data_IF_713447834574
#
_entry.id   IF_713447834574
#
_cell.length_a   1.000
_cell.length_b   1.000
_cell.length_c   1.000
_cell.angle_alpha   90.00
_cell.angle_beta   90.00
_cell.angle_gamma   90.00
#
_symmetry.space_group_name_H-M   'P 1'
#
loop_
_entity.id
_entity.type
_entity.pdbx_description
1 polymer ?
#
# COMPACT_ATOMS: atom_id res chain seq x y z
N UNK A 1 -12.62 30.49 7.86
CA UNK A 1 -12.48 29.59 6.83
C UNK A 1 -10.82 29.82 5.87
N UNK A 2 -10.53 28.28 6.68
CA UNK A 2 -8.78 28.25 6.43
C UNK A 2 -8.54 28.52 4.86
N UNK A 3 -7.38 28.97 4.29
CA UNK A 3 -6.64 28.63 3.02
C UNK A 3 -6.45 27.39 2.85
N UNK A 4 -6.51 27.23 1.60
CA UNK A 4 -6.49 25.87 1.21
C UNK A 4 -4.91 25.54 1.05
N UNK A 5 -4.04 24.85 1.69
CA UNK A 5 -2.52 24.52 2.26
C UNK A 5 -1.99 24.36 0.59
N UNK A 6 -0.86 24.89 0.43
CA UNK A 6 -0.02 24.53 -1.10
C UNK A 6 -0.11 23.31 -1.04
N UNK A 7 -0.85 22.86 -2.80
CA UNK A 7 -0.67 21.98 -3.15
C UNK A 7 0.97 21.37 -3.29
N UNK A 8 0.84 20.03 -3.00
CA UNK A 8 2.19 19.21 -2.93
C UNK A 8 3.02 19.00 -4.56
N UNK A 9 3.96 19.77 -4.30
CA UNK A 9 5.00 19.81 -5.46
C UNK A 9 5.29 18.73 -5.84
N UNK A 10 5.36 18.56 -7.51
CA UNK A 10 5.84 17.29 -8.10
C UNK A 10 6.57 16.57 -7.67
N UNK A 11 6.17 15.86 -7.01
CA UNK A 11 7.05 14.29 -5.97
C UNK A 11 8.40 14.02 -7.57
N UNK A 12 9.78 13.32 -6.54
CA UNK A 12 10.49 13.30 -7.28
C UNK A 12 10.48 12.43 -8.64
N UNK A 13 10.81 13.11 -9.82
CA UNK A 13 10.65 11.81 -11.17
C UNK A 13 11.59 11.02 -10.95
N UNK A 14 11.78 9.72 -10.23
CA UNK A 14 12.30 8.89 -10.81
C UNK A 14 12.39 8.89 -12.62
N UNK A 15 13.81 8.94 -12.70
CA UNK A 15 13.42 8.94 -14.86
C UNK A 15 14.34 7.70 -14.75
N UNK A 16 13.91 6.46 -14.75
CA UNK A 16 13.38 5.25 -15.86
C UNK A 16 13.29 5.64 -16.84
N UNK A 17 14.75 5.26 -17.96
CA UNK A 17 14.04 5.11 -19.28
C UNK A 17 12.77 3.94 -19.20
N UNK A 18 11.99 4.49 -18.84
CA UNK A 18 10.64 3.99 -19.36
C UNK A 18 10.08 2.45 -20.31
N UNK A 19 10.41 3.47 -21.52
CA UNK A 19 10.48 3.04 -23.13
C UNK A 19 11.43 2.31 -23.07
N UNK A 20 12.16 2.06 -22.85
CA UNK A 20 13.35 0.89 -22.83
C UNK A 20 13.08 -0.58 -21.86
N UNK A 21 12.57 -0.22 -20.87
CA UNK A 21 12.23 -1.51 -20.21
C UNK A 21 10.87 -1.64 -20.89
N UNK A 22 9.95 -0.80 -20.92
CA UNK A 22 9.14 -1.36 -21.33
C UNK A 22 9.00 -2.38 -22.53
N UNK A 23 10.33 -1.85 -23.63
CA UNK A 23 10.42 -2.60 -25.13
C UNK A 23 10.89 -4.14 -24.27
N UNK A 24 12.20 -4.05 -23.53
CA UNK A 24 12.32 -5.69 -22.98
C UNK A 24 11.57 -5.97 -22.00
N UNK A 25 10.57 -5.53 -21.25
CA UNK A 25 9.34 -6.52 -21.09
C UNK A 25 8.37 -7.28 -22.01
N UNK A 26 7.88 -6.36 -23.12
CA UNK A 26 7.30 -6.88 -24.20
C UNK A 26 7.91 -7.82 -25.08
N UNK A 27 9.34 -7.90 -25.06
CA UNK A 27 10.33 -8.85 -26.02
C UNK A 27 10.07 -10.33 -25.09
N UNK A 28 10.51 -10.05 -23.85
CA UNK A 28 10.28 -11.33 -22.69
C UNK A 28 9.04 -11.66 -22.88
N UNK A 29 8.15 -10.95 -22.78
CA UNK A 29 6.22 -11.51 -23.09
C UNK A 29 6.43 -12.32 -24.43
N UNK A 30 7.08 -11.82 -25.43
CA UNK A 30 6.21 -12.80 -26.59
C UNK A 30 7.18 -14.01 -26.80
N UNK A 31 8.42 -14.21 -25.93
CA UNK A 31 8.67 -15.43 -25.89
C UNK A 31 8.38 -16.09 -24.93
N UNK A 32 7.24 -15.94 -23.99
CA UNK A 32 6.94 -16.44 -23.15
C UNK A 32 5.59 -17.01 -23.62
N UNK A 33 5.11 -18.49 -23.58
CA UNK A 33 3.71 -19.47 -23.69
C UNK A 33 2.81 -17.61 -23.19
N UNK A 34 1.24 -17.97 -23.86
CA UNK A 34 0.72 -17.08 -23.09
C UNK A 34 -0.52 -17.45 -21.62
N UNK A 35 0.06 -18.43 -21.35
CA UNK A 35 -0.52 -19.22 -19.85
C UNK A 35 0.64 -19.65 -19.46
N UNK A 36 0.78 -19.39 -17.97
CA UNK A 36 2.06 -20.22 -16.94
C UNK A 36 1.29 -21.28 -16.25
N UNK A 37 2.04 -22.21 -15.62
CA UNK A 37 1.68 -23.13 -14.39
C UNK A 37 1.67 -22.44 -13.13
N UNK A 38 1.41 -22.89 -12.40
CA UNK A 38 1.51 -22.28 -10.55
C UNK A 38 3.17 -22.47 -10.51
N UNK A 39 3.44 -23.19 -11.22
CA UNK A 39 5.12 -23.51 -10.90
C UNK A 39 5.74 -22.48 -11.43
N UNK A 40 5.83 -22.37 -12.78
CA UNK A 40 6.35 -21.22 -13.95
C UNK A 40 6.19 -20.03 -13.30
N UNK A 41 4.81 -19.55 -12.94
CA UNK A 41 4.82 -18.24 -12.50
C UNK A 41 5.36 -18.16 -10.83
N UNK A 42 6.17 -18.76 -10.30
CA UNK A 42 6.57 -19.14 -8.95
C UNK A 42 7.90 -18.34 -9.15
N UNK A 43 8.77 -19.67 -10.59
CA UNK A 43 9.47 -19.42 -10.88
C UNK A 43 10.16 -17.78 -10.82
N UNK A 44 9.17 -17.51 -11.74
CA UNK A 44 9.30 -16.06 -12.46
C UNK A 44 9.62 -14.76 -11.69
N UNK A 45 8.38 -14.87 -10.56
CA UNK A 45 8.26 -14.30 -9.83
C UNK A 45 9.28 -13.99 -8.81
N UNK A 46 9.94 -15.57 -8.43
CA UNK A 46 11.09 -15.80 -7.42
C UNK A 46 12.20 -14.60 -8.35
N UNK A 47 12.63 -14.78 -9.50
CA UNK A 47 13.39 -14.78 -10.31
C UNK A 47 13.97 -12.98 -10.10
N UNK A 48 12.59 -12.13 -10.05
CA UNK A 48 12.55 -10.80 -9.57
C UNK A 48 12.21 -10.27 -8.15
N UNK A 49 12.77 -11.67 -7.70
CA UNK A 49 13.50 -10.94 -6.03
C UNK A 49 12.22 -11.26 -5.03
N UNK A 50 10.67 -11.91 -5.51
CA UNK A 50 9.79 -12.13 -4.85
C UNK A 50 9.47 -13.07 -4.27
N UNK A 51 9.96 -13.09 -2.53
CA UNK A 51 10.07 -14.67 -2.01
C UNK A 51 8.86 -15.72 -2.52
N UNK A 52 9.18 -16.79 -2.27
CA UNK A 52 7.79 -17.87 -2.39
C UNK A 52 6.66 -17.97 -1.88
N UNK A 53 7.40 -17.80 -0.22
CA UNK A 53 5.83 -17.62 0.14
C UNK A 53 4.92 -16.51 0.10
N UNK A 54 5.25 -15.30 -0.66
CA UNK A 54 4.77 -14.03 -0.90
C UNK A 54 4.33 -14.23 -2.31
N UNK A 55 4.83 -15.10 -3.41
CA UNK A 55 4.27 -15.30 -4.26
C UNK A 55 3.13 -16.29 -4.43
N UNK A 56 3.69 -17.19 -3.39
CA UNK A 56 1.83 -17.94 -3.25
C UNK A 56 1.11 -17.32 -3.19
N UNK A 57 1.11 -16.49 -1.82
CA UNK A 57 0.22 -15.55 -1.75
C UNK A 57 -0.32 -14.54 -2.41
N UNK A 58 0.22 -14.30 -3.05
CA UNK A 58 -0.27 -13.54 -4.31
C UNK A 58 -1.34 -13.69 -5.28
N UNK A 59 -0.60 -15.18 -5.58
CA UNK A 59 -1.23 -16.09 -6.92
C UNK A 59 -2.63 -16.56 -6.32
N UNK A 60 -2.36 -17.32 -4.95
CA UNK A 60 -3.82 -17.85 -3.86
C UNK A 60 -4.76 -16.43 -4.00
N UNK A 61 -4.49 -15.42 -4.07
CA UNK A 61 -5.47 -14.23 -3.67
C UNK A 61 -5.73 -13.62 -4.59
N UNK A 62 -5.68 -14.14 -5.84
CA UNK A 62 -5.75 -13.77 -7.19
C UNK A 62 -5.38 -12.36 -8.02
N UNK A 63 -4.18 -12.04 -7.44
CA UNK A 63 -3.71 -10.72 -8.01
C UNK A 63 -2.90 -10.77 -9.04
N UNK A 64 -2.64 -11.83 -10.06
CA UNK A 64 -1.94 -12.21 -11.51
C UNK A 64 -3.30 -12.30 -12.08
N UNK A 65 -4.46 -12.30 -11.81
CA UNK A 65 -5.93 -12.46 -12.49
C UNK A 65 -6.94 -13.76 -11.80
N UNK A 66 -7.53 -14.25 -12.24
CA UNK A 66 -8.29 -15.53 -11.81
C UNK A 66 -7.46 -16.52 -12.79
N UNK A 67 -7.19 -17.50 -12.00
CA UNK A 67 -6.41 -18.88 -12.71
C UNK A 67 -7.90 -19.85 -13.52
N UNK A 68 -7.09 -19.87 -14.67
CA UNK A 68 -8.02 -20.89 -15.47
C UNK A 68 -7.84 -22.11 -15.22
N UNK A 69 -8.36 -22.96 -14.49
CA UNK A 69 -8.61 -24.23 -13.76
C UNK A 69 -8.68 -25.18 -14.94
N UNK A 70 -7.48 -26.07 -15.36
CA UNK A 70 -7.69 -27.54 -15.54
C UNK A 70 -8.09 -28.95 -14.71
N UNK A 71 -8.02 -29.92 -15.80
CA UNK A 71 -7.58 -30.95 -15.35
C UNK A 71 -6.56 -31.36 -14.36
N UNK A 72 -5.25 -30.80 -14.51
CA UNK A 72 -3.91 -31.06 -14.31
C UNK A 72 -3.45 -30.18 -13.74
N UNK A 73 -3.70 -28.53 -13.60
CA UNK A 73 -3.25 -27.40 -13.21
C UNK A 73 -3.99 -26.22 -13.23
N UNK A 74 -3.41 -25.48 -12.53
CA UNK A 74 -3.64 -24.03 -12.41
C UNK A 74 -3.23 -23.06 -13.19
N UNK A 75 -3.28 -22.39 -14.64
CA UNK A 75 -3.19 -21.66 -15.53
C UNK A 75 -3.00 -20.61 -15.05
N UNK A 76 -2.08 -19.72 -15.13
CA UNK A 76 -1.95 -17.92 -15.12
C UNK A 76 -1.58 -17.07 -16.15
N UNK A 77 -2.41 -16.04 -16.54
CA UNK A 77 -2.04 -15.54 -17.69
C UNK A 77 -0.39 -15.16 -17.42
N UNK A 78 0.25 -15.03 -18.69
CA UNK A 78 1.61 -15.15 -18.59
C UNK A 78 1.47 -13.10 -18.52
N UNK A 79 0.71 -12.27 -18.99
CA UNK A 79 1.15 -11.07 -19.27
C UNK A 79 0.94 -10.19 -17.92
N UNK A 80 -0.42 -10.85 -17.17
CA UNK A 80 -0.45 -10.94 -15.59
C UNK A 80 0.57 -11.28 -14.89
N UNK A 81 1.27 -11.78 -14.66
CA UNK A 81 2.02 -12.33 -13.63
C UNK A 81 3.48 -11.27 -14.15
N UNK A 82 3.78 -11.17 -15.43
CA UNK A 82 4.86 -10.25 -15.62
C UNK A 82 4.58 -8.75 -15.56
N UNK A 83 3.39 -8.30 -15.13
CA UNK A 83 2.99 -7.30 -14.77
C UNK A 83 3.26 -7.02 -13.18
N UNK A 84 2.94 -8.19 -12.76
CA UNK A 84 3.91 -7.96 -11.06
C UNK A 84 5.10 -8.44 -11.19
N UNK A 85 5.88 -9.39 -11.84
CA UNK A 85 7.09 -9.37 -11.25
C UNK A 85 7.76 -7.91 -11.92
N UNK A 86 7.65 -7.38 -12.88
CA UNK A 86 8.44 -6.07 -12.99
C UNK A 86 8.57 -5.00 -12.97
N UNK A 87 7.71 -4.57 -12.00
CA UNK A 87 7.35 -3.88 -11.22
C UNK A 87 8.51 -2.91 -10.59
N UNK A 88 8.79 -1.67 -10.56
CA UNK A 88 9.73 -0.96 -9.93
C UNK A 88 9.65 -1.75 -8.81
N UNK A 89 10.81 -1.10 -7.96
CA UNK A 89 10.97 -1.16 -6.19
C UNK A 89 11.08 -0.19 -5.61
N UNK A 90 10.13 0.47 -4.54
CA UNK A 90 10.22 2.01 -4.05
C UNK A 90 11.02 1.20 -2.23
N UNK A 91 12.42 1.65 -1.97
CA UNK A 91 12.70 2.10 -0.97
C UNK A 91 12.11 3.12 -0.18
N UNK A 92 12.31 2.98 1.30
CA UNK A 92 12.26 3.69 2.26
C UNK A 92 11.72 5.11 1.80
N UNK A 93 13.58 5.89 1.18
CA UNK A 93 13.13 7.41 1.01
C UNK A 93 11.83 7.78 -0.31
N UNK A 94 11.90 6.64 -1.03
CA UNK A 94 10.79 6.89 -2.06
C UNK A 94 9.39 6.99 -1.58
N UNK A 95 9.27 6.25 -0.66
CA UNK A 95 8.00 6.59 0.20
C UNK A 95 7.79 7.51 1.15
N UNK A 96 8.78 7.98 1.52
CA UNK A 96 8.83 9.47 2.38
C UNK A 96 8.59 10.94 1.16
N UNK A 97 8.86 10.64 0.30
CA UNK A 97 8.09 11.50 -1.08
C UNK A 97 6.69 11.68 -0.85
N UNK A 98 6.06 10.50 -0.75
CA UNK A 98 4.75 10.60 -0.61
C UNK A 98 3.98 10.43 0.34
N UNK A 99 4.30 11.00 1.51
CA UNK A 99 4.35 11.12 2.85
C UNK A 99 4.23 12.39 2.93
N UNK A 100 2.80 12.48 3.27
CA UNK A 100 2.27 13.92 3.57
C UNK A 100 0.83 14.38 4.64
N UNK A 101 1.46 14.47 5.95
CA UNK A 101 2.69 14.02 6.68
C UNK A 101 2.82 12.17 6.66
N UNK A 102 1.76 11.60 6.76
CA UNK A 102 1.89 10.53 7.04
C UNK A 102 1.41 9.71 6.08
N UNK A 103 2.40 8.12 5.71
CA UNK A 103 1.99 7.33 4.87
C UNK A 103 1.38 5.90 5.81
N UNK A 104 0.59 5.70 5.29
CA UNK A 104 0.25 3.71 6.12
C UNK A 104 0.15 3.45 5.16
N UNK A 105 1.27 2.19 5.59
CA UNK A 105 1.47 1.03 4.54
C UNK A 105 1.14 -0.12 5.12
N UNK A 106 -0.07 -0.88 4.90
CA UNK A 106 -0.15 -2.25 5.52
C UNK A 106 0.22 -2.93 4.67
N UNK A 107 0.43 -4.63 4.83
CA UNK A 107 1.14 -5.87 4.67
C UNK A 107 -0.26 -6.92 4.56
N UNK A 108 -1.59 -6.21 5.04
CA UNK A 108 -2.09 -7.56 5.07
C UNK A 108 -2.78 -7.90 3.77
N UNK A 109 -2.88 -9.14 3.71
CA UNK A 109 -3.21 -10.05 3.00
C UNK A 109 -4.88 -9.74 2.38
N UNK A 110 -5.40 -9.55 1.25
CA UNK A 110 -6.72 -9.50 1.13
C UNK A 110 -6.82 -10.09 -0.42
N UNK A 111 -7.66 -11.16 -0.89
CA UNK A 111 -8.29 -11.55 -2.12
C UNK A 111 -8.17 -9.92 -2.99
N UNK A 112 -7.87 -10.37 -4.05
CA UNK A 112 -8.01 -9.61 -5.26
C UNK A 112 -9.82 -9.25 -5.29
N UNK A 113 -10.55 -7.62 -5.14
CA UNK A 113 -11.45 -7.71 -5.55
C UNK A 113 -12.30 -7.52 -7.31
N UNK A 114 -13.74 -7.67 -7.41
CA UNK A 114 -13.75 -6.93 -8.78
C UNK A 114 -13.62 -5.28 -9.26
N UNK A 115 -13.12 -5.17 -8.18
CA UNK A 115 -13.48 -3.62 -7.93
C UNK A 115 -12.54 -2.91 -6.87
N UNK A 116 -12.28 -1.61 -7.57
CA UNK A 116 -11.33 -0.95 -6.24
C UNK A 116 -12.38 -0.37 -5.15
N UNK A 117 -13.56 -0.65 -5.24
CA UNK A 117 -14.39 0.07 -3.79
C UNK A 117 -14.25 -1.10 -2.68
N UNK A 118 -14.70 -2.35 -3.95
CA UNK A 118 -14.58 -3.71 -2.65
C UNK A 118 -13.42 -3.61 -2.17
N UNK A 119 -12.25 -3.68 -2.77
CA UNK A 119 -10.65 -3.78 -2.18
C UNK A 119 -10.76 -2.71 -0.96
N UNK A 120 -11.02 -1.69 -1.36
CA UNK A 120 -11.19 -0.49 -0.43
C UNK A 120 -11.86 -0.76 0.30
N UNK A 121 -12.78 -1.06 0.72
CA UNK A 121 -14.28 -1.59 1.96
C UNK A 121 -13.48 -2.61 2.70
N UNK A 122 -12.71 -3.63 2.04
CA UNK A 122 -11.65 -4.73 3.14
C UNK A 122 -10.45 -3.97 3.34
N UNK A 123 -10.16 -2.84 3.61
CA UNK A 123 -9.39 -1.88 3.93
C UNK A 123 -9.66 -1.06 5.07
N UNK A 124 -10.89 -0.73 5.18
CA UNK A 124 -11.73 -0.06 6.81
C UNK A 124 -11.48 -1.02 7.89
N UNK A 125 -11.47 -2.53 7.60
CA UNK A 125 -11.89 -3.36 8.64
C UNK A 125 -10.69 -2.87 9.83
N UNK A 126 -11.17 -3.62 11.47
CA UNK A 126 -10.15 -2.91 11.82
C UNK A 126 -9.06 -3.09 12.50
N UNK A 127 -8.10 -2.12 12.63
CA UNK A 127 -6.51 -2.39 12.64
C UNK A 127 -6.18 -1.82 13.56
N UNK A 128 -5.15 -3.02 14.16
CA UNK A 128 -4.42 -2.96 14.96
C UNK A 128 -3.37 -2.54 15.66
N UNK A 129 -3.88 -1.09 15.40
CA UNK A 129 -2.64 0.13 15.56
C UNK A 129 -2.75 0.78 17.15
N UNK A 130 -1.50 0.71 17.51
CA UNK A 130 -1.40 0.90 18.88
C UNK A 130 -2.06 2.15 19.60
N UNK A 131 -2.24 2.33 20.79
CA UNK A 131 -2.67 3.83 21.15
C UNK A 131 -2.13 5.00 20.95
N UNK A 132 -0.56 4.97 20.67
CA UNK A 132 -0.29 6.08 20.25
C UNK A 132 -0.21 6.16 18.58
N UNK A 133 0.09 4.67 18.04
CA UNK A 133 0.02 5.02 16.84
C UNK A 133 -1.44 5.68 16.08
N UNK A 134 -2.68 5.24 17.22
CA UNK A 134 -4.11 5.33 16.89
C UNK A 134 -4.06 6.99 16.94
N UNK A 135 -3.91 7.53 18.32
CA UNK A 135 -3.37 8.88 18.61
C UNK A 135 -2.68 9.96 17.26
N UNK A 136 -1.78 9.41 16.91
CA UNK A 136 -0.89 10.03 16.06
C UNK A 136 -2.02 10.39 15.09
N UNK A 137 -2.38 9.59 14.56
CA UNK A 137 -2.97 9.01 13.20
C UNK A 137 -4.65 9.90 13.05
N UNK A 138 -4.78 10.27 14.23
CA UNK A 138 -6.43 11.22 14.55
C UNK A 138 -5.84 12.53 14.46
N UNK A 139 -4.54 12.99 15.46
CA UNK A 139 -4.12 13.70 15.19
C UNK A 139 -3.63 14.61 13.89
N UNK A 140 -3.00 13.86 12.81
CA UNK A 140 -2.71 14.24 11.88
C UNK A 140 -3.48 14.06 11.19
N UNK A 141 -4.68 13.35 10.99
CA UNK A 141 -5.50 13.84 9.93
C UNK A 141 -6.37 14.85 10.17
N UNK A 142 -6.47 15.72 11.34
CA UNK A 142 -7.30 16.75 11.83
C UNK A 142 -6.84 17.88 11.74
N UNK A 143 -5.21 18.29 11.78
CA UNK A 143 -4.28 19.30 11.55
C UNK A 143 -4.18 18.96 10.12
N UNK A 144 -3.97 18.41 9.18
CA UNK A 144 -3.44 18.24 7.89
C UNK A 144 -4.36 17.64 6.75
N UNK A 145 -5.67 17.27 7.09
CA UNK A 145 -6.35 16.53 6.40
C UNK A 145 -6.21 15.10 5.76
N UNK A 146 -6.95 14.56 4.63
CA UNK A 146 -7.13 13.27 4.18
C UNK A 146 -5.23 12.87 4.47
N UNK A 147 -4.90 11.41 4.59
CA UNK A 147 -3.94 10.75 4.58
C UNK A 147 -3.67 9.68 3.83
N UNK A 148 -2.53 9.21 3.08
CA UNK A 148 -1.98 7.86 1.90
C UNK A 148 -2.52 6.96 2.71
N UNK A 149 -3.01 6.10 2.06
CA UNK A 149 -3.32 4.63 2.53
C UNK A 149 -2.72 3.58 1.18
N UNK A 150 -1.48 2.60 1.26
CA UNK A 150 -1.39 1.93 0.34
C UNK A 150 -1.14 0.56 0.92
N UNK A 151 -1.98 -0.54 0.38
CA UNK A 151 -2.15 -1.80 0.73
C UNK A 151 -0.94 -2.33 -0.37
N UNK A 152 -0.13 -3.37 0.75
CA UNK A 152 0.75 -4.25 -0.28
C UNK A 152 0.01 -5.58 -0.02
N UNK A 153 0.24 -6.06 -0.61
CA UNK A 153 0.54 -8.20 -0.68
C UNK A 153 1.70 -8.65 -1.19
N UNK A 154 2.90 -9.08 0.02
CA UNK A 154 3.86 -9.84 -0.73
C UNK A 154 4.86 -8.31 -0.83
N UNK A 155 4.38 -7.65 -0.56
CA UNK A 155 5.58 -5.88 -1.15
C UNK A 155 5.00 -5.36 -1.85
N UNK A 156 3.99 -6.08 -3.28
CA UNK A 156 3.47 -5.68 -4.33
C UNK A 156 2.30 -4.66 -4.39
N UNK A 157 2.49 -3.26 -4.28
CA UNK A 157 1.02 -2.16 -3.78
C UNK A 157 0.05 -2.79 -5.05
N UNK A 158 -1.13 -3.13 -4.32
CA UNK A 158 -2.02 -3.59 -4.89
C UNK A 158 -3.35 -2.63 -5.15
N UNK A 159 -3.48 -1.66 -3.62
CA UNK A 159 -4.54 -0.71 -3.41
C UNK A 159 -4.00 0.46 -3.08
N UNK A 160 -4.66 1.62 -3.03
CA UNK A 160 -4.59 3.12 -2.56
C UNK A 160 -5.71 3.72 -2.02
N UNK A 161 -5.56 4.14 -0.88
CA UNK A 161 -6.38 5.25 -0.11
C UNK A 161 -6.73 6.27 0.30
N UNK A 162 -7.34 7.29 0.69
CA UNK A 162 -7.42 8.32 1.42
C UNK A 162 -7.97 8.01 2.42
N UNK A 163 -7.43 7.89 3.68
CA UNK A 163 -7.69 7.88 5.10
C UNK A 163 -8.24 9.23 5.18
N UNK A 164 -10.03 9.70 5.33
CA UNK A 164 -10.34 10.97 5.48
C UNK A 164 -10.95 10.64 6.98
N UNK A 165 -10.73 9.48 7.93
CA UNK A 165 -11.00 9.43 9.74
C UNK A 165 -10.89 8.06 9.78
N UNK A 166 -10.58 8.41 11.55
CA UNK A 166 -10.15 7.03 12.30
C UNK A 166 -11.28 7.28 13.33
N UNK A 167 -11.89 6.28 13.65
CA UNK A 167 -12.82 5.83 14.70
C UNK A 167 -12.56 4.63 15.25
N UNK A 168 -13.00 4.51 16.88
CA UNK A 168 -12.71 3.40 17.39
C UNK A 168 -13.39 2.31 16.97
N UNK A 169 -12.83 1.27 16.34
CA UNK A 169 -13.49 0.34 16.33
C UNK A 169 -14.39 -0.75 17.60
N UNK A 170 -14.77 -1.71 17.08
CA UNK A 170 -15.40 -2.40 18.33
C UNK A 170 -14.22 -3.53 18.26
N UNK A 171 -14.01 -3.86 19.71
CA UNK A 171 -12.85 -4.78 20.25
C UNK A 171 -13.66 -5.99 19.56
N UNK A 172 -12.96 -6.45 18.13
CA UNK A 172 -12.84 -7.76 18.00
C UNK A 172 -12.22 -8.81 18.98
N UNK A 173 -12.69 -10.35 19.19
CA UNK A 173 -12.25 -11.10 19.92
C UNK A 173 -11.04 -11.74 18.85
N UNK A 174 -9.57 -11.37 19.31
CA UNK A 174 -9.15 -12.08 18.45
C UNK A 174 -8.31 -13.72 18.56
N UNK A 175 -8.92 -14.63 17.69
CA UNK A 175 -8.78 -15.65 18.41
C UNK A 175 -7.11 -16.41 18.38
N UNK A 176 -6.71 -16.87 19.36
CA UNK A 176 -5.68 -16.84 19.69
C UNK A 176 -4.40 -16.14 20.32
N UNK A 177 -5.02 -14.81 20.68
CA UNK A 177 -3.83 -13.80 21.70
C UNK A 177 -4.41 -13.74 22.35
N UNK A 178 -3.03 -14.22 23.41
CA UNK A 178 -2.79 -14.42 24.79
C UNK A 178 -1.71 -13.49 25.15
N UNK A 179 -2.84 -12.11 26.08
CA UNK A 179 -1.58 -11.24 26.97
C UNK A 179 -0.90 -10.02 26.32
N UNK A 180 -1.48 -9.57 25.40
CA UNK A 180 -0.79 -8.21 24.59
C UNK A 180 -1.72 -7.07 24.76
N UNK A 181 -1.24 -6.52 25.60
CA UNK A 181 -2.57 -4.99 26.02
C UNK A 181 -3.53 -5.03 25.10
N UNK A 182 -4.24 -4.34 25.49
CA UNK A 182 -5.83 -3.81 24.84
C UNK A 182 -5.96 -3.06 23.70
N UNK A 183 -5.39 -3.28 22.32
CA UNK A 183 -5.62 -2.56 21.30
C UNK A 183 -6.61 -2.07 21.11
N UNK A 184 -7.21 -0.66 21.06
CA UNK A 184 -8.37 -0.31 20.72
C UNK A 184 -8.42 -0.56 19.07
N UNK A 185 -8.64 -1.29 18.79
CA UNK A 185 -8.75 -1.19 17.09
C UNK A 185 -9.32 -0.26 16.31
N UNK A 186 -9.02 0.15 15.58
CA UNK A 186 -9.19 1.31 14.35
C UNK A 186 -9.76 0.97 13.47
N UNK A 187 -10.99 1.82 13.44
CA UNK A 187 -11.44 1.37 11.96
C UNK A 187 -11.60 2.88 11.22
N UNK A 188 -10.56 2.59 9.53
CA UNK A 188 -10.80 3.88 9.21
C UNK A 188 -11.69 4.31 8.20
N UNK A 189 -12.26 5.67 8.23
CA UNK A 189 -12.82 6.38 6.95
C UNK A 189 -12.16 6.49 5.79
N UNK A 190 -12.44 5.63 4.77
CA UNK A 190 -11.42 5.60 3.14
C UNK A 190 -12.10 6.25 2.16
N UNK A 191 -11.59 7.71 1.66
CA UNK A 191 -12.44 8.03 0.17
C UNK A 191 -11.21 7.04 -0.79
N UNK A 192 -11.68 7.39 -2.26
CA UNK A 192 -10.74 6.94 -3.32
C UNK A 192 -9.32 7.56 -3.48
N UNK A 193 -8.24 6.66 -3.74
CA UNK A 193 -6.98 7.22 -3.82
C UNK A 193 -6.66 8.56 -4.23
N UNK A 194 -5.80 9.30 -3.81
CA UNK A 194 -6.03 11.26 -4.83
C UNK A 194 -4.58 10.45 -6.00
N UNK A 195 -4.49 11.77 -6.75
CA UNK A 195 -3.69 12.04 -7.19
C UNK A 195 -2.26 11.17 -7.52
N UNK A 196 -1.62 11.05 -6.28
CA UNK A 196 -0.34 10.73 -5.73
C UNK A 196 -0.69 9.30 -6.46
N UNK A 197 -1.62 8.43 -6.40
CA UNK A 197 -1.47 6.96 -6.41
C UNK A 197 -1.26 6.29 -7.81
N UNK A 198 -1.48 6.70 -8.65
CA UNK A 198 -0.87 6.19 -9.79
C UNK A 198 0.76 6.17 -9.65
N UNK A 199 2.05 6.69 -9.21
CA UNK A 199 3.10 6.98 -9.22
C UNK A 199 3.37 5.84 -8.30
N UNK A 200 2.45 5.45 -7.30
CA UNK A 200 2.70 4.47 -6.68
C UNK A 200 2.48 2.68 -6.68
N UNK A 201 1.38 2.49 -7.62
CA UNK A 201 0.04 1.43 -8.06
C UNK A 201 0.96 0.39 -8.66
N UNK A 202 1.71 0.82 -9.60
CA UNK A 202 2.57 -0.23 -10.70
C UNK A 202 3.70 -0.59 -9.61
N UNK A 203 3.91 -0.34 -8.67
CA UNK A 203 5.33 -0.67 -7.61
C UNK A 203 5.34 -1.74 -6.67
N UNK A 204 6.80 -1.67 -6.18
CA UNK A 204 6.64 -3.16 -4.80
C UNK A 204 7.29 -2.10 -3.60
N UNK A 205 6.86 -2.47 -2.64
CA UNK A 205 7.23 -1.61 -1.54
C UNK A 205 8.19 -2.96 -0.69
N UNK A 206 10.00 -2.22 -0.57
CA UNK A 206 10.39 -3.05 -0.27
C UNK A 206 10.33 -2.77 1.52
N UNK A 207 9.69 -3.96 2.04
CA UNK A 207 9.59 -3.93 3.91
C UNK A 207 9.79 -5.58 4.48
N UNK A 208 11.03 -4.77 5.55
CA UNK A 208 11.16 -6.33 6.21
C UNK A 208 10.38 -7.02 7.25
N UNK A 209 10.45 -7.98 8.35
CA UNK A 209 9.48 -8.55 8.98
C UNK A 209 8.86 -7.96 9.85
N UNK A 210 7.84 -7.71 10.57
CA UNK A 210 7.34 -6.74 11.68
C UNK A 210 5.71 -7.02 11.43
N UNK A 211 5.03 -5.92 11.86
CA UNK A 211 4.11 -5.46 12.42
C UNK A 211 2.85 -5.45 10.73
N UNK A 212 1.44 -6.20 10.77
CA UNK A 212 0.53 -6.10 9.80
C UNK A 212 0.69 -4.77 9.05
N UNK A 213 0.99 -3.73 9.28
CA UNK A 213 1.41 -2.06 9.09
C UNK A 213 2.43 -1.85 9.26
N UNK A 214 2.65 -0.03 9.08
CA UNK A 214 3.76 0.40 8.46
C UNK A 214 3.40 2.15 8.90
N UNK A 215 3.98 3.03 9.46
CA UNK A 215 3.16 4.29 9.77
C UNK A 215 5.00 4.77 8.99
N UNK A 216 4.78 5.66 7.94
CA UNK A 216 5.96 6.60 7.50
C UNK A 216 5.80 8.09 7.36
N UNK A 217 6.61 8.41 7.43
CA UNK A 217 6.68 9.58 7.82
C UNK A 217 6.74 10.41 9.59
N UNK A 218 6.43 9.53 10.20
CA UNK A 218 6.46 9.47 11.96
C UNK A 218 7.19 10.21 12.56
N UNK A 219 8.79 9.80 12.01
CA UNK A 219 9.55 10.53 12.63
C UNK A 219 9.57 12.02 12.26
N UNK A 220 8.97 12.62 11.35
CA UNK A 220 9.02 13.67 11.15
C UNK A 220 7.86 14.83 11.43
N UNK A 221 6.58 14.17 11.52
CA UNK A 221 5.87 14.48 12.46
C UNK A 221 5.95 14.69 14.28
N UNK A 222 6.99 13.96 14.40
CA UNK A 222 7.64 13.98 15.98
C UNK A 222 8.47 15.00 16.09
N UNK A 223 9.16 15.53 14.98
CA UNK A 223 10.20 16.45 14.90
C UNK A 223 9.89 18.25 14.57
N UNK A 224 8.59 18.00 14.36
CA UNK A 224 8.17 19.42 13.69
C UNK A 224 7.95 20.15 15.10
N UNK A 225 8.70 21.68 14.62
CA UNK A 225 9.03 22.39 15.91
C UNK A 225 7.22 22.57 16.32
N UNK A 226 7.25 22.46 17.50
CA UNK A 226 6.17 22.75 18.56
C UNK A 226 4.92 23.55 18.65
N UNK A 227 5.88 24.96 18.11
CA UNK A 227 5.20 26.06 18.48
C UNK A 227 3.60 26.18 17.29
N UNK A 228 2.96 26.33 17.91
CA UNK A 228 1.47 26.91 17.09
C UNK A 228 1.92 28.00 16.55
N UNK A 229 1.32 28.13 15.57
CA UNK A 229 1.44 29.47 14.60
C UNK A 229 1.01 30.39 15.82
N UNK A 230 2.01 31.29 15.81
CA UNK A 230 2.04 32.90 16.10
C UNK A 230 0.60 32.99 15.87
N UNK A 231 -0.56 32.96 16.63
CA UNK A 231 -2.00 33.79 15.91
C UNK A 231 -1.63 35.47 15.71
N UNK A 232 -1.05 35.62 14.44
CA UNK A 232 -0.23 37.11 14.47
C UNK A 232 -1.77 38.02 15.00
N UNK A 233 -1.05 38.92 16.00
CA UNK A 233 -1.90 40.03 16.53
C UNK A 233 -2.08 40.63 15.27
N UNK A 234 -3.41 40.98 15.02
CA UNK A 234 -4.03 41.78 14.37
C UNK A 234 -3.81 43.26 14.89
N UNK A 235 -2.74 43.81 13.97
CA UNK A 235 -2.27 44.69 14.80
C UNK A 235 -3.87 46.25 13.90
N UNK A 236 -4.93 46.42 14.85
CA UNK A 236 -5.66 47.37 14.49
C UNK A 236 -5.01 48.76 13.74
#
# INVERSE_FOLDING_TARGET
MSAPGPAPGPGPRVVYDEDHAARLRAEAAAALPPFLTGRQARELLAGEGVPERSTRHLLDNGWAGTPIRTSSALLFETRAVLALALRPRLGPRDLDAFAIPLLLVTRRAFPAGPDAATERERLRGPWPLGRFASATLRAVLRLYGPQPLIATVAGIVVQGAEITGARPGRPEPVPGGVGDAAVEPLTLDLAPAGPWFPACAATRVTHGPGRPWVLHGFDQVSQAPRHPPSVGESSA
#
